data_IF_386967106453
#
_entry.id   IF_386967106453
#
_cell.length_a   1.000
_cell.length_b   1.000
_cell.length_c   1.000
_cell.angle_alpha   90.00
_cell.angle_beta   90.00
_cell.angle_gamma   90.00
#
_symmetry.space_group_name_H-M   'P 1'
#
loop_
_entity.id
_entity.type
_entity.pdbx_description
1 polymer ?
#
# COMPACT_ATOMS: atom_id res chain seq x y z
N UNK A 1 -11.96 6.97 8.40
CA UNK A 1 -10.86 6.45 8.93
C UNK A 1 -10.09 7.40 8.51
N UNK A 2 -9.46 8.29 8.97
CA UNK A 2 -7.95 9.06 8.48
C UNK A 2 -6.70 7.94 8.72
N UNK A 3 -6.80 7.37 7.84
CA UNK A 3 -5.19 6.50 7.62
C UNK A 3 -3.78 7.79 7.50
N UNK A 4 -3.19 7.45 8.56
CA UNK A 4 -1.80 8.15 8.59
C UNK A 4 -0.92 8.78 7.36
N UNK A 5 -1.42 7.66 6.08
CA UNK A 5 -0.86 7.50 5.17
C UNK A 5 -1.59 8.49 4.27
N UNK A 6 -2.86 8.83 4.35
CA UNK A 6 -3.08 9.83 2.81
C UNK A 6 -3.57 11.51 3.55
N UNK A 7 -3.31 12.26 2.93
CA UNK A 7 -3.96 13.72 3.22
C UNK A 7 -4.65 14.00 1.91
N UNK A 8 -5.94 14.45 2.49
CA UNK A 8 -7.26 14.29 1.94
C UNK A 8 -7.48 13.12 1.15
N UNK A 9 -7.23 12.29 1.05
CA UNK A 9 -7.66 11.28 0.09
C UNK A 9 -6.16 10.65 -0.92
N UNK A 10 -5.08 12.03 -0.78
CA UNK A 10 -3.64 11.56 -1.62
C UNK A 10 -2.92 10.88 -0.46
N UNK A 11 -2.02 9.79 -1.07
CA UNK A 11 -1.49 9.41 -0.60
C UNK A 11 -0.03 9.97 -0.60
N UNK A 12 0.77 10.59 0.53
CA UNK A 12 1.76 11.17 0.39
C UNK A 12 3.26 10.42 1.10
N UNK A 13 3.48 9.61 0.40
CA UNK A 13 4.32 8.58 0.27
C UNK A 13 5.39 9.74 -0.32
N UNK A 14 6.72 9.91 0.10
CA UNK A 14 7.81 10.32 -0.45
C UNK A 14 8.78 9.56 -1.74
N UNK A 15 9.18 10.21 -2.71
CA UNK A 15 9.55 9.60 -3.70
C UNK A 15 10.93 8.46 -3.10
N UNK A 16 10.42 7.53 -3.90
CA UNK A 16 11.92 6.41 -3.46
C UNK A 16 11.48 5.77 -1.88
N UNK A 17 10.26 6.08 -1.32
CA UNK A 17 10.06 5.19 -0.01
C UNK A 17 8.87 4.66 -0.10
N UNK A 18 8.74 3.29 0.29
CA UNK A 18 7.41 2.71 0.96
C UNK A 18 7.15 3.36 2.14
N UNK A 19 5.49 3.10 2.44
CA UNK A 19 5.12 3.42 3.48
C UNK A 19 3.85 2.53 3.57
N UNK A 20 3.28 1.96 4.74
CA UNK A 20 2.31 1.23 4.72
C UNK A 20 1.67 1.54 6.32
N UNK A 21 -0.03 0.78 6.12
CA UNK A 21 -0.22 1.19 7.43
C UNK A 21 -1.33 -0.51 7.42
N UNK A 22 -1.54 -0.75 8.93
CA UNK A 22 -2.53 -2.08 8.80
C UNK A 22 -4.14 -1.53 9.40
N UNK A 23 -4.86 -2.40 9.16
CA UNK A 23 -6.16 -1.71 9.43
C UNK A 23 -7.08 -3.06 9.69
N UNK A 24 -8.29 -2.92 9.91
CA UNK A 24 -9.11 -3.81 10.18
C UNK A 24 -10.57 -3.88 9.50
N UNK A 25 -11.00 -4.46 8.93
CA UNK A 25 -12.34 -3.85 7.98
C UNK A 25 -12.98 -4.56 8.92
N UNK A 26 -14.04 -3.80 9.58
CA UNK A 26 -14.98 -3.50 10.48
C UNK A 26 -16.14 -4.27 10.07
N UNK A 27 -16.32 -4.33 8.71
CA UNK A 27 -17.46 -4.71 7.76
C UNK A 27 -17.96 -6.17 7.94
N UNK A 28 -16.93 -7.06 8.44
CA UNK A 28 -17.45 -8.38 9.15
C UNK A 28 -17.29 -8.70 10.85
N UNK A 29 -17.99 -8.32 11.79
CA UNK A 29 -18.15 -8.90 13.03
C UNK A 29 -17.28 -10.40 13.45
N UNK A 30 -18.00 -11.32 12.16
CA UNK A 30 -17.30 -12.29 12.51
C UNK A 30 -16.17 -13.02 11.60
N UNK A 31 -15.43 -12.10 10.71
CA UNK A 31 -14.01 -12.37 9.81
C UNK A 31 -13.69 -11.13 10.12
N UNK A 32 -12.60 -10.32 11.32
CA UNK A 32 -11.84 -9.26 11.65
C UNK A 32 -11.03 -9.82 10.54
N UNK A 33 -10.58 -9.50 9.26
CA UNK A 33 -9.43 -9.69 8.46
C UNK A 33 -8.63 -8.32 8.91
N UNK A 34 -7.66 -8.44 9.41
CA UNK A 34 -6.27 -7.63 9.20
C UNK A 34 -5.51 -7.14 7.62
N UNK A 35 -5.71 -6.20 7.26
CA UNK A 35 -5.23 -6.14 5.51
C UNK A 35 -3.99 -4.77 5.66
N UNK A 36 -3.08 -5.14 5.25
CA UNK A 36 -2.00 -3.62 4.95
C UNK A 36 -2.09 -2.99 3.90
N UNK A 37 -2.97 -1.50 4.01
CA UNK A 37 -2.32 -0.61 3.20
C UNK A 37 -1.12 -0.32 2.73
N UNK A 38 -0.45 -0.66 1.43
CA UNK A 38 1.12 0.26 0.60
C UNK A 38 1.12 0.56 -0.12
N UNK A 39 1.75 1.70 0.11
CA UNK A 39 1.98 3.17 -1.12
C UNK A 39 3.41 3.27 -1.21
N UNK A 40 3.76 2.73 -2.12
CA UNK A 40 5.30 3.17 -2.47
C UNK A 40 5.85 4.22 -3.81
N UNK A 41 6.08 5.21 -4.06
CA UNK A 41 6.57 6.31 -4.82
C UNK A 41 7.62 5.82 -5.40
N UNK A 42 7.79 5.30 -7.02
CA UNK A 42 9.19 5.03 -7.84
C UNK A 42 9.51 6.21 -8.11
N UNK A 43 10.88 6.32 -8.28
CA UNK A 43 11.81 7.42 -8.56
C UNK A 43 11.39 8.10 -9.73
N UNK A 44 10.72 7.71 -10.64
CA UNK A 44 10.26 8.54 -11.56
C UNK A 44 8.96 9.09 -11.06
N UNK A 45 8.56 9.34 -9.99
CA UNK A 45 7.00 9.77 -9.35
C UNK A 45 5.85 9.17 -9.09
N UNK A 46 5.58 7.40 -10.22
CA UNK A 46 4.75 6.94 -10.09
C UNK A 46 4.77 6.48 -8.99
N UNK A 47 3.39 6.15 -8.62
CA UNK A 47 2.25 5.84 -7.16
C UNK A 47 1.98 4.14 -7.55
N UNK A 48 2.83 3.32 -6.68
CA UNK A 48 2.51 1.65 -6.36
C UNK A 48 1.40 1.96 -5.36
N UNK A 49 -0.14 1.46 -5.42
CA UNK A 49 -0.85 1.32 -4.16
C UNK A 49 -1.47 -0.02 -4.28
N UNK A 50 -1.26 -0.95 -3.02
CA UNK A 50 -1.82 -1.83 -3.04
C UNK A 50 -2.49 -2.69 -1.71
N UNK A 51 -3.04 -3.45 -1.38
CA UNK A 51 -3.81 -4.41 -0.39
C UNK A 51 -3.49 -5.06 -0.56
N UNK A 52 -3.16 -6.00 0.79
CA UNK A 52 -2.92 -7.30 1.07
C UNK A 52 -3.13 -7.55 2.40
N UNK A 53 -3.19 -8.73 2.77
CA UNK A 53 -3.22 -9.14 4.13
C UNK A 53 -1.69 -9.04 4.99
N UNK A 54 -0.64 -9.21 4.31
CA UNK A 54 0.90 -9.05 4.85
C UNK A 54 1.97 -8.24 3.75
N UNK A 55 2.42 -7.38 4.55
CA UNK A 55 3.34 -6.38 3.97
C UNK A 55 4.42 -7.38 2.95
N UNK A 56 4.59 -8.60 3.11
CA UNK A 56 5.34 -9.31 2.44
C UNK A 56 4.77 -9.57 0.88
N UNK A 57 3.45 -9.92 0.76
CA UNK A 57 2.71 -9.99 -0.21
C UNK A 57 2.77 -8.52 -1.02
N UNK A 58 2.60 -7.03 -0.19
CA UNK A 58 2.79 -5.94 -0.76
C UNK A 58 3.87 -5.89 -1.55
N UNK A 59 4.93 -6.30 -1.19
CA UNK A 59 6.20 -6.16 -1.59
C UNK A 59 6.80 -6.80 -2.65
N UNK A 60 5.97 -8.33 -2.54
CA UNK A 60 5.80 -9.35 -3.91
C UNK A 60 5.12 -8.89 -5.00
N UNK A 61 3.83 -7.78 -5.05
CA UNK A 61 3.43 -7.20 -5.73
C UNK A 61 4.04 -6.02 -6.22
N UNK A 62 4.80 -4.99 -5.52
CA UNK A 62 5.61 -3.70 -5.65
C UNK A 62 6.91 -4.56 -6.70
N UNK A 63 7.44 -5.34 -6.64
CA UNK A 63 8.50 -6.24 -7.47
C UNK A 63 7.64 -6.67 -8.37
N UNK A 64 6.93 -7.37 -8.68
CA UNK A 64 6.01 -8.24 -9.82
C UNK A 64 6.05 -6.21 -10.67
N UNK A 65 5.50 -5.54 -10.17
CA UNK A 65 5.06 -4.33 -10.81
C UNK A 65 6.31 -3.77 -11.51
N UNK A 66 7.33 -3.33 -10.55
CA UNK A 66 8.68 -2.86 -10.74
C UNK A 66 9.54 -3.49 -12.35
N UNK A 67 8.99 -4.68 -12.00
CA UNK A 67 9.60 -5.90 -13.34
C UNK A 67 9.02 -5.41 -14.37
N UNK A 68 7.68 -4.87 -14.58
CA UNK A 68 6.79 -4.63 -15.91
C UNK A 68 7.33 -3.13 -15.92
N UNK A 69 7.11 -2.80 -15.03
CA UNK A 69 7.30 -0.68 -15.61
C UNK A 69 9.36 -0.65 -16.08
N UNK A 70 10.21 -1.80 -15.54
CA UNK A 70 11.56 -1.87 -16.25
C UNK A 70 11.94 -1.72 -17.75
N UNK A 71 10.73 -2.16 -18.36
CA UNK A 71 10.89 -3.07 -19.39
C UNK A 71 10.36 -1.92 -21.07
#
# INVERSE_FOLDING_TARGET
MKTKMTVNGVSVCPTGEERHEYFTLSLSPRRKKRLCQYDYRHTDGELFSCVAPTLEECRAKRDIWLNNNNK
#
